data_IF_457740369693
#
_entry.id   IF_457740369693
#
_cell.length_a   1.000
_cell.length_b   1.000
_cell.length_c   1.000
_cell.angle_alpha   90.00
_cell.angle_beta   90.00
_cell.angle_gamma   90.00
#
_symmetry.space_group_name_H-M   'P 1'
#
loop_
_entity.id
_entity.type
_entity.pdbx_description
1 polymer ?
#
# COMPACT_ATOMS: atom_id res chain seq x y z
N UNK A 1 34.00 12.30 -27.36
CA UNK A 1 33.97 12.43 -26.42
C UNK A 1 32.83 11.21 -26.20
N UNK A 2 33.24 9.87 -26.30
CA UNK A 2 32.06 8.49 -26.14
C UNK A 2 31.87 8.44 -24.72
N UNK A 3 30.78 9.05 -24.45
CA UNK A 3 29.76 8.95 -23.29
C UNK A 3 29.83 7.11 -22.71
N UNK A 4 30.52 7.14 -21.41
CA UNK A 4 30.49 6.26 -20.47
C UNK A 4 29.12 5.05 -20.64
N UNK A 5 29.15 4.01 -21.64
CA UNK A 5 28.09 3.25 -21.85
C UNK A 5 27.86 2.48 -21.02
N UNK A 6 27.10 1.82 -20.23
CA UNK A 6 26.75 0.91 -19.43
C UNK A 6 27.06 -0.46 -19.89
N UNK A 7 27.86 -1.11 -18.59
CA UNK A 7 28.49 -2.84 -19.47
C UNK A 7 27.31 -3.49 -19.94
N UNK A 8 25.89 -3.45 -19.20
CA UNK A 8 24.66 -4.05 -19.31
C UNK A 8 23.65 -3.22 -20.19
N UNK A 9 23.53 -3.26 -21.38
CA UNK A 9 22.16 -2.89 -22.21
C UNK A 9 21.02 -2.71 -21.47
N UNK A 10 20.62 -2.76 -20.36
CA UNK A 10 19.20 -2.93 -19.55
C UNK A 10 19.33 -1.20 -18.88
N UNK A 11 17.67 -0.33 -19.98
CA UNK A 11 17.66 0.78 -19.14
C UNK A 11 17.03 0.98 -17.89
N UNK A 12 17.94 2.01 -17.19
CA UNK A 12 16.86 2.31 -16.02
C UNK A 12 16.11 2.62 -15.79
N UNK A 13 14.96 2.70 -14.91
CA UNK A 13 13.60 3.34 -14.63
C UNK A 13 13.00 4.22 -14.41
N UNK A 14 12.57 4.77 -15.69
CA UNK A 14 12.55 6.37 -16.01
C UNK A 14 10.49 6.77 -16.34
N UNK A 15 10.11 7.55 -15.59
CA UNK A 15 8.80 8.15 -15.89
C UNK A 15 7.81 7.22 -15.96
N UNK A 16 6.70 6.56 -16.64
CA UNK A 16 5.59 5.92 -16.05
C UNK A 16 5.42 4.26 -16.88
N UNK A 17 6.87 3.52 -16.99
CA UNK A 17 7.31 2.54 -16.88
C UNK A 17 6.04 1.58 -16.50
N UNK A 18 5.19 0.39 -16.58
CA UNK A 18 4.89 -0.94 -16.17
C UNK A 18 5.14 -1.04 -14.94
N UNK A 19 5.92 -1.18 -14.77
CA UNK A 19 6.79 -2.19 -13.32
C UNK A 19 6.93 -1.01 -12.59
N UNK A 20 7.32 0.33 -12.58
CA UNK A 20 7.56 1.67 -11.72
C UNK A 20 6.76 1.45 -10.30
N UNK A 21 6.90 1.36 -9.33
CA UNK A 21 5.96 1.15 -8.40
C UNK A 21 5.67 2.72 -7.30
N UNK A 22 6.53 3.51 -7.85
CA UNK A 22 6.62 4.89 -7.37
C UNK A 22 8.11 4.91 -6.20
N UNK A 23 8.60 4.02 -5.83
CA UNK A 23 9.66 3.71 -5.06
C UNK A 23 11.02 4.64 -5.62
N UNK A 24 11.77 5.20 -4.73
CA UNK A 24 12.89 5.74 -5.11
C UNK A 24 14.15 5.38 -5.90
N UNK A 25 14.35 4.33 -4.92
CA UNK A 25 14.85 3.36 -5.48
C UNK A 25 15.15 1.85 -6.34
N UNK A 26 13.91 2.02 -6.86
CA UNK A 26 13.50 0.51 -7.32
C UNK A 26 14.86 0.44 -8.97
N UNK A 27 14.67 -0.82 -8.78
CA UNK A 27 15.76 -1.37 -9.93
C UNK A 27 14.84 -2.19 -10.57
N UNK A 28 15.31 -2.18 -12.24
CA UNK A 28 14.09 -2.79 -13.02
C UNK A 28 14.56 -4.38 -12.92
N UNK A 29 13.27 -5.35 -13.03
CA UNK A 29 12.93 -6.71 -13.08
C UNK A 29 14.04 -7.52 -14.07
N UNK A 30 14.01 -6.69 -15.54
CA UNK A 30 15.40 -6.99 -16.07
C UNK A 30 16.69 -7.68 -15.72
N UNK A 31 17.37 -6.48 -15.29
CA UNK A 31 18.43 -6.15 -14.53
C UNK A 31 18.35 -7.43 -13.10
N UNK A 32 17.68 -7.42 -12.28
CA UNK A 32 17.79 -8.68 -11.23
C UNK A 32 17.36 -9.80 -11.97
N UNK A 33 16.45 -10.28 -13.23
CA UNK A 33 16.63 -11.33 -13.54
C UNK A 33 17.96 -12.03 -13.89
N UNK A 34 18.72 -11.36 -14.89
CA UNK A 34 19.48 -11.14 -15.45
C UNK A 34 20.80 -11.92 -14.37
N UNK A 35 20.79 -10.94 -13.09
CA UNK A 35 21.89 -11.36 -11.88
C UNK A 35 21.30 -12.56 -11.40
N UNK A 36 20.33 -12.76 -11.20
CA UNK A 36 19.59 -14.11 -10.30
C UNK A 36 19.46 -15.39 -11.07
N UNK A 37 19.69 -15.52 -12.24
CA UNK A 37 19.83 -16.51 -13.19
C UNK A 37 21.16 -16.73 -13.31
N UNK A 38 22.15 -15.75 -13.11
CA UNK A 38 23.24 -15.74 -13.59
C UNK A 38 24.16 -16.51 -12.15
N UNK A 39 23.52 -16.56 -10.98
CA UNK A 39 23.75 -16.59 -10.25
C UNK A 39 22.92 -17.81 -8.68
N UNK A 40 22.43 -18.41 -9.40
CA UNK A 40 21.89 -19.24 -8.51
C UNK A 40 20.21 -20.15 -10.13
N UNK A 41 20.09 -21.08 -9.22
CA UNK A 41 19.23 -22.23 -10.06
C UNK A 41 17.89 -22.49 -9.06
N UNK A 42 17.01 -22.62 -10.02
CA UNK A 42 15.61 -22.74 -9.23
C UNK A 42 15.82 -24.08 -7.89
N UNK A 43 15.17 -23.73 -7.06
CA UNK A 43 15.00 -24.18 -5.43
C UNK A 43 16.03 -23.25 -4.59
N UNK A 44 16.56 -22.44 -5.09
CA UNK A 44 17.56 -21.94 -4.26
C UNK A 44 17.23 -20.62 -3.85
N UNK A 45 18.21 -19.93 -2.82
CA UNK A 45 17.40 -18.91 -1.74
C UNK A 45 18.09 -17.83 -2.35
N UNK A 46 17.41 -16.67 -2.36
CA UNK A 46 17.54 -15.45 -2.91
C UNK A 46 17.21 -14.09 -1.51
N UNK A 47 19.28 -14.25 -0.86
CA UNK A 47 18.69 -12.98 0.37
C UNK A 47 18.66 -11.64 -0.39
N UNK A 48 17.75 -10.68 -0.02
CA UNK A 48 17.88 -9.21 -0.34
C UNK A 48 17.74 -8.60 1.11
N UNK A 49 19.04 -8.29 1.73
CA UNK A 49 19.03 -7.19 2.97
C UNK A 49 18.69 -5.92 2.99
N UNK A 50 17.99 -5.66 1.59
CA UNK A 50 18.18 -4.06 1.79
C UNK A 50 16.68 -4.03 0.17
N UNK A 51 15.46 -5.17 0.28
CA UNK A 51 14.62 -5.06 -1.06
C UNK A 51 13.67 -3.91 -1.08
N UNK A 52 13.67 -3.09 -0.28
CA UNK A 52 12.71 -1.88 -0.78
C UNK A 52 11.01 -2.72 -1.15
N UNK A 53 10.99 -1.89 -2.17
CA UNK A 53 9.87 -2.51 -3.18
C UNK A 53 10.01 -3.74 -3.44
N UNK A 54 10.51 -4.32 -3.47
CA UNK A 54 10.62 -5.86 -3.76
C UNK A 54 10.65 -6.54 -5.09
N UNK A 55 11.32 -5.82 -5.82
CA UNK A 55 11.94 -6.06 -7.03
C UNK A 55 12.72 -7.41 -7.34
N UNK A 56 13.93 -7.68 -5.69
CA UNK A 56 14.50 -8.72 -6.19
C UNK A 56 13.69 -9.81 -5.52
N UNK A 57 12.73 -9.87 -4.81
CA UNK A 57 12.02 -10.32 -4.37
C UNK A 57 10.28 -11.29 -5.37
N UNK A 58 9.94 -10.09 -6.21
CA UNK A 58 9.05 -10.68 -7.15
C UNK A 58 9.79 -11.28 -8.04
N UNK A 59 11.04 -10.79 -8.78
CA UNK A 59 11.74 -11.88 -9.54
C UNK A 59 12.15 -13.44 -9.26
N UNK A 60 12.82 -13.46 -8.58
CA UNK A 60 13.29 -14.49 -7.17
C UNK A 60 11.86 -15.49 -7.30
N UNK A 61 10.80 -14.77 -7.04
CA UNK A 61 9.61 -15.61 -7.13
C UNK A 61 8.78 -16.22 -8.57
N UNK A 62 9.02 -15.35 -9.42
CA UNK A 62 8.85 -15.82 -10.69
C UNK A 62 9.80 -16.72 -11.10
N UNK A 63 11.42 -16.81 -10.91
CA UNK A 63 12.20 -17.97 -11.33
C UNK A 63 11.75 -18.46 -10.79
N UNK A 64 11.04 -19.20 -9.78
CA UNK A 64 10.84 -20.54 -8.99
C UNK A 64 12.11 -20.40 -7.81
N UNK A 65 12.81 -19.50 -7.50
CA UNK A 65 13.90 -19.69 -6.47
C UNK A 65 13.07 -18.99 -4.63
N UNK A 66 13.36 -19.19 -4.16
CA UNK A 66 13.54 -19.40 -2.66
C UNK A 66 13.74 -18.32 -2.12
N UNK A 67 13.10 -17.20 -1.38
CA UNK A 67 13.29 -15.62 -1.09
C UNK A 67 13.67 -15.62 0.35
N UNK A 68 14.22 -14.14 0.52
CA UNK A 68 14.47 -13.96 2.39
C UNK A 68 14.66 -12.24 1.64
N UNK A 69 13.70 -11.67 1.62
CA UNK A 69 13.47 -10.15 2.08
C UNK A 69 13.37 -9.39 3.36
N UNK A 70 14.48 -8.36 3.80
CA UNK A 70 14.67 -7.72 5.07
C UNK A 70 14.66 -6.39 4.53
N UNK A 71 13.59 -5.11 4.92
CA UNK A 71 13.56 -3.84 5.24
C UNK A 71 13.03 -3.66 6.69
N UNK A 72 14.04 -2.60 6.55
CA UNK A 72 13.54 -1.47 8.29
C UNK A 72 11.97 -1.15 8.10
N UNK A 73 11.42 -1.16 7.59
CA UNK A 73 10.10 -0.27 7.26
C UNK A 73 8.96 -0.84 6.53
N UNK A 74 8.03 -0.36 7.42
CA UNK A 74 6.69 -1.41 7.33
C UNK A 74 6.28 -1.18 6.12
N UNK A 75 5.96 0.10 5.08
CA UNK A 75 5.76 0.90 4.16
C UNK A 75 6.84 -0.01 2.92
N UNK A 76 7.75 -0.78 3.10
CA UNK A 76 8.53 -1.11 2.18
C UNK A 76 7.69 -3.08 2.12
N UNK A 77 7.29 -3.20 3.27
CA UNK A 77 6.56 -4.79 3.59
C UNK A 77 5.46 -4.41 2.95
N UNK A 78 3.89 -3.29 2.70
CA UNK A 78 3.64 -3.09 2.64
C UNK A 78 3.19 -2.98 0.95
N UNK A 79 4.21 -2.67 0.48
CA UNK A 79 4.75 -2.67 -0.92
C UNK A 79 5.34 -3.81 -1.60
N UNK A 80 6.12 -4.60 -0.77
CA UNK A 80 6.13 -5.97 -1.39
C UNK A 80 4.82 -6.90 -1.31
N UNK A 81 4.07 -6.94 -0.79
CA UNK A 81 3.18 -7.70 -0.67
C UNK A 81 1.56 -7.23 -1.83
N UNK A 82 1.57 -5.97 -1.93
CA UNK A 82 0.99 -5.34 -3.01
C UNK A 82 1.85 -5.66 -4.22
N UNK A 83 2.89 -5.78 -4.81
CA UNK A 83 3.42 -6.07 -5.64
C UNK A 83 3.48 -8.11 -6.14
N UNK A 84 3.76 -8.35 -4.67
CA UNK A 84 3.63 -9.88 -5.10
C UNK A 84 1.81 -10.48 -5.63
N UNK A 85 0.90 -10.13 -4.65
CA UNK A 85 -0.83 -10.29 -5.24
C UNK A 85 -1.08 -9.78 -6.84
N UNK A 86 -0.49 -8.53 -7.13
CA UNK A 86 -0.83 -8.14 -8.51
C UNK A 86 -0.09 -9.17 -9.45
N UNK A 87 0.89 -9.10 -9.14
CA UNK A 87 1.81 -10.14 -10.38
C UNK A 87 1.62 -11.90 -9.84
N UNK A 88 1.20 -12.20 -8.97
CA UNK A 88 0.63 -13.64 -8.71
C UNK A 88 -0.57 -14.52 -7.93
N UNK A 89 -1.14 -13.13 -8.27
CA UNK A 89 -2.71 -13.11 -7.63
C UNK A 89 -2.68 -13.25 -6.45
N UNK A 90 -3.87 -12.78 -5.23
CA UNK A 90 -4.46 -13.08 -4.07
C UNK A 90 -3.61 -14.46 -3.35
N UNK A 91 -3.94 -15.38 -3.61
CA UNK A 91 -3.16 -17.28 -3.18
C UNK A 91 -1.75 -17.12 -2.65
N UNK A 92 -0.62 -15.94 -3.32
CA UNK A 92 0.58 -15.55 -3.31
C UNK A 92 0.57 -15.39 -1.93
N UNK A 93 0.00 -15.03 -0.99
CA UNK A 93 -0.17 -14.60 0.50
C UNK A 93 0.13 -15.81 1.38
N UNK A 94 -0.68 -17.27 1.05
CA UNK A 94 0.01 -18.40 1.42
C UNK A 94 1.22 -18.83 1.77
N UNK A 95 1.88 -18.08 0.43
CA UNK A 95 3.33 -19.26 0.21
C UNK A 95 4.34 -17.91 0.84
N UNK A 96 4.10 -16.94 1.75
CA UNK A 96 5.11 -16.58 2.54
C UNK A 96 4.66 -15.72 3.48
N UNK A 97 5.98 -15.97 4.81
CA UNK A 97 5.78 -14.84 6.12
C UNK A 97 6.01 -13.50 5.98
N UNK A 98 5.65 -13.21 6.67
CA UNK A 98 5.98 -11.49 7.20
C UNK A 98 6.02 -11.52 9.06
N UNK A 99 7.50 -11.55 9.10
CA UNK A 99 8.01 -11.43 10.16
C UNK A 99 8.25 -9.69 10.76
N UNK A 100 7.84 -9.88 12.07
CA UNK A 100 7.88 -8.00 12.55
C UNK A 100 7.37 -7.24 12.35
N UNK A 101 6.12 -7.63 11.97
CA UNK A 101 4.55 -6.65 11.98
C UNK A 101 3.86 -7.12 13.02
N UNK A 102 3.05 -5.93 13.67
CA UNK A 102 2.08 -6.21 14.82
C UNK A 102 1.15 -7.47 14.03
N UNK A 103 0.88 -8.50 14.08
CA UNK A 103 -0.56 -9.41 14.09
C UNK A 103 -1.64 -9.44 15.47
N UNK A 104 -1.52 -8.19 16.52
CA UNK A 104 -2.39 -8.28 17.30
C UNK A 104 -2.34 -6.83 17.58
N UNK A 105 -3.49 -6.17 18.64
CA UNK A 105 -3.89 -5.09 19.13
C UNK A 105 -2.42 -5.00 20.33
N UNK A 106 -1.66 -6.00 21.00
CA UNK A 106 -0.91 -5.46 21.97
C UNK A 106 0.19 -5.13 21.01
N UNK A 107 0.64 -5.96 20.16
CA UNK A 107 2.01 -4.94 19.22
C UNK A 107 1.61 -3.87 18.33
N UNK A 108 0.34 -3.71 18.37
CA UNK A 108 0.29 -2.32 17.59
C UNK A 108 0.31 -1.26 18.89
N UNK A 109 -0.32 -1.55 20.07
CA UNK A 109 0.70 -0.53 21.73
C UNK A 109 1.76 -0.52 21.19
N UNK A 110 2.28 -1.48 21.52
CA UNK A 110 4.02 -1.15 21.61
C UNK A 110 4.90 -0.63 20.35
N UNK A 111 3.99 -1.04 19.09
CA UNK A 111 4.87 -0.40 17.85
C UNK A 111 4.52 1.29 18.26
N UNK A 112 3.20 1.42 18.41
CA UNK A 112 2.93 2.87 18.44
C UNK A 112 3.87 4.11 19.55
N UNK A 113 4.48 3.35 20.48
CA UNK A 113 5.14 3.86 21.55
C UNK A 113 6.60 3.83 21.06
N UNK A 114 7.00 2.56 20.93
CA UNK A 114 8.65 2.39 20.06
C UNK A 114 9.01 3.37 19.30
N UNK A 115 8.33 3.22 18.36
CA UNK A 115 8.17 3.58 16.36
C UNK A 115 6.98 4.16 16.06
N UNK A 116 6.95 5.49 16.30
CA UNK A 116 5.33 6.29 15.98
C UNK A 116 5.07 6.47 14.12
N UNK A 117 6.59 6.15 13.83
CA UNK A 117 6.75 6.77 12.84
C UNK A 117 5.99 5.42 12.02
N UNK A 118 6.85 4.37 12.16
CA UNK A 118 6.54 3.06 12.08
C UNK A 118 4.96 2.31 12.00
N UNK A 119 4.60 2.60 13.29
CA UNK A 119 3.14 2.62 13.74
C UNK A 119 2.49 3.19 12.35
N UNK A 120 2.82 4.68 12.45
CA UNK A 120 1.68 4.93 11.05
C UNK A 120 1.72 4.70 9.60
N UNK A 121 2.87 4.05 9.22
CA UNK A 121 3.23 3.42 7.68
C UNK A 121 2.29 2.06 8.01
N UNK A 122 2.44 1.14 9.05
CA UNK A 122 2.16 0.19 9.26
C UNK A 122 0.28 -0.03 9.53
N UNK A 123 -0.28 1.32 9.97
CA UNK A 123 -1.79 1.46 10.36
C UNK A 123 -2.21 1.92 8.75
N UNK A 124 -1.44 2.70 7.83
CA UNK A 124 -1.70 2.88 6.45
C UNK A 124 -1.51 1.66 5.72
N UNK A 125 -0.72 0.50 6.02
CA UNK A 125 -0.60 -0.50 4.99
C UNK A 125 -1.67 -1.49 5.13
N UNK A 126 -2.56 -1.03 6.26
CA UNK A 126 -3.85 -2.11 6.87
C UNK A 126 -4.85 -1.79 5.85
N UNK A 127 -4.93 -0.37 5.75
CA UNK A 127 -5.93 0.04 4.38
C UNK A 127 -5.41 0.20 2.94
N UNK A 128 -3.73 -0.02 2.90
CA UNK A 128 -3.69 -0.05 1.45
C UNK A 128 -3.72 1.48 0.99
N UNK A 129 -3.85 2.73 2.20
CA UNK A 129 -2.55 3.66 1.92
C UNK A 129 -1.17 3.88 1.45
N UNK A 130 -1.01 4.82 0.63
CA UNK A 130 0.26 5.51 0.85
C UNK A 130 0.65 6.56 1.53
N UNK A 131 1.57 6.80 2.57
CA UNK A 131 2.06 8.12 2.99
C UNK A 131 2.36 8.71 2.19
N UNK A 132 2.06 9.89 3.16
CA UNK A 132 2.28 11.37 2.69
C UNK A 132 3.74 12.19 3.30
N UNK A 133 4.84 12.72 1.97
CA UNK A 133 5.98 13.19 3.01
C UNK A 133 5.67 14.29 3.37
N UNK A 134 6.17 14.45 4.81
CA UNK A 134 5.91 15.66 5.53
C UNK A 134 7.27 16.25 5.07
N UNK A 135 7.38 16.85 4.04
CA UNK A 135 8.16 18.13 3.75
C UNK A 135 7.15 19.59 4.30
N UNK A 136 8.30 20.48 5.05
CA UNK A 136 8.15 21.22 5.51
C UNK A 136 7.11 22.63 5.37
N UNK A 137 5.88 22.34 5.62
CA UNK A 137 4.69 23.34 4.71
C UNK A 137 3.50 22.70 4.08
N UNK A 138 4.16 21.27 4.07
CA UNK A 138 2.30 20.64 3.14
C UNK A 138 1.76 19.74 3.92
N UNK A 139 0.35 19.64 3.78
CA UNK A 139 -0.79 18.53 4.32
C UNK A 139 -0.38 18.66 5.53
N UNK A 140 -0.73 19.67 6.66
CA UNK A 140 -1.06 19.92 7.97
C UNK A 140 -2.49 18.76 7.59
N UNK A 141 -2.22 17.30 8.74
CA UNK A 141 -3.84 16.92 9.16
C UNK A 141 -3.63 15.41 8.40
N UNK A 142 -2.66 15.61 7.06
CA UNK A 142 -3.05 14.20 6.21
C UNK A 142 -1.84 13.47 6.44
N UNK A 143 -1.70 12.00 6.81
CA UNK A 143 -0.59 11.01 7.26
C UNK A 143 -0.87 9.93 6.16
N UNK A 144 -1.60 9.85 5.32
CA UNK A 144 -2.06 9.14 3.86
C UNK A 144 -3.17 9.42 2.62
N UNK A 145 -2.68 8.75 1.99
CA UNK A 145 -3.75 8.97 0.92
C UNK A 145 -4.36 7.66 -0.36
N UNK A 146 -5.72 7.56 -0.38
CA UNK A 146 -5.79 6.60 -1.63
C UNK A 146 -6.31 6.96 -2.69
N UNK A 147 -5.41 6.57 -3.81
CA UNK A 147 -6.22 7.15 -5.06
C UNK A 147 -7.30 6.51 -5.83
N UNK A 148 -8.79 6.45 -6.31
CA UNK A 148 -9.29 5.81 -7.01
C UNK A 148 -9.91 6.58 -8.42
N UNK A 149 -10.11 5.80 -9.32
CA UNK A 149 -11.64 6.38 -10.50
C UNK A 149 -12.76 4.98 -9.75
N UNK A 150 -14.04 6.14 -10.53
CA UNK A 150 -15.02 5.62 -10.31
C UNK A 150 -16.05 5.77 -11.28
N UNK A 151 -15.58 6.26 -12.61
CA UNK A 151 -16.69 7.03 -13.45
C UNK A 151 -16.34 5.85 -14.28
N UNK A 152 -17.49 5.28 -15.47
CA UNK A 152 -17.21 4.75 -16.41
C UNK A 152 -16.55 4.53 -17.48
N UNK A 153 -16.33 5.83 -17.98
CA UNK A 153 -15.84 6.58 -19.36
C UNK A 153 -14.60 6.73 -18.99
N UNK A 154 -13.25 5.66 -19.39
CA UNK A 154 -11.80 5.82 -19.44
C UNK A 154 -11.33 7.24 -19.88
N UNK A 155 -12.20 8.07 -20.76
CA UNK A 155 -11.60 9.02 -21.29
C UNK A 155 -12.13 10.12 -20.43
N UNK A 156 -12.69 10.11 -19.26
CA UNK A 156 -13.49 11.52 -18.50
C UNK A 156 -12.73 10.87 -17.11
N UNK A 157 -12.19 10.46 -16.71
CA UNK A 157 -11.96 9.64 -15.76
C UNK A 157 -11.05 10.84 -14.41
N UNK A 158 -11.51 11.84 -13.54
CA UNK A 158 -10.61 12.44 -12.30
C UNK A 158 -10.50 11.38 -11.60
N UNK A 159 -9.08 11.23 -11.17
CA UNK A 159 -8.49 11.13 -9.95
C UNK A 159 -9.30 11.46 -8.93
N UNK A 160 -9.78 10.74 -8.04
CA UNK A 160 -10.48 11.02 -6.54
C UNK A 160 -9.58 10.38 -5.60
N UNK A 161 -9.81 10.65 -4.50
CA UNK A 161 -9.23 10.23 -3.14
C UNK A 161 -10.09 9.93 -1.65
N UNK A 162 -9.33 9.63 -0.99
CA UNK A 162 -9.48 8.72 0.40
C UNK A 162 -8.17 9.20 0.63
N UNK A 163 -8.31 10.38 1.91
CA UNK A 163 -7.46 10.95 3.02
C UNK A 163 -7.91 9.99 4.42
N UNK A 164 -6.28 9.85 5.21
CA UNK A 164 -6.39 9.56 6.26
C UNK A 164 -5.50 10.19 7.05
N UNK A 165 -5.88 10.07 8.67
CA UNK A 165 -5.29 10.42 9.57
C UNK A 165 -5.15 9.68 10.96
N UNK A 166 -3.99 9.29 11.27
CA UNK A 166 -3.59 8.09 12.23
C UNK A 166 -3.36 8.84 13.29
N UNK A 167 -4.31 8.50 14.29
CA UNK A 167 -4.13 8.76 15.66
C UNK A 167 -3.62 7.19 16.59
N UNK A 168 -2.38 7.59 17.59
CA UNK A 168 -2.27 6.73 18.38
C UNK A 168 -2.80 6.70 20.21
N UNK A 169 -3.67 7.78 20.10
CA UNK A 169 -3.97 8.38 21.34
C UNK A 169 -4.55 9.09 21.45
N UNK A 170 -5.33 10.00 21.99
CA UNK A 170 -6.10 11.48 22.71
C UNK A 170 -6.90 11.53 21.57
N UNK A 171 -7.69 10.64 20.81
CA UNK A 171 -8.49 10.80 19.67
C UNK A 171 -9.82 11.84 20.21
N UNK A 172 -10.15 12.78 19.65
CA UNK A 172 -11.10 13.72 20.31
C UNK A 172 -12.23 13.60 18.76
N UNK A 173 -13.49 14.42 19.47
CA UNK A 173 -14.03 15.11 17.88
C UNK A 173 -13.46 16.38 17.16
N UNK A 174 -12.43 17.08 17.93
CA UNK A 174 -11.57 17.84 17.24
C UNK A 174 -10.75 17.22 16.36
N UNK A 175 -10.53 16.11 16.49
CA UNK A 175 -9.94 15.63 14.80
C UNK A 175 -10.74 15.10 13.86
N UNK A 176 -11.76 14.93 13.81
CA UNK A 176 -12.91 14.47 13.16
C UNK A 176 -13.52 15.85 12.57
N UNK A 177 -13.60 17.07 13.08
CA UNK A 177 -14.04 18.32 12.57
C UNK A 177 -12.75 18.90 11.58
N UNK A 178 -11.20 18.71 12.14
CA UNK A 178 -10.09 18.87 11.71
C UNK A 178 -10.49 17.90 10.42
N UNK A 179 -10.43 16.54 10.36
CA UNK A 179 -10.32 16.25 9.25
C UNK A 179 -10.96 16.67 8.06
N UNK A 180 -13.00 17.05 8.62
CA UNK A 180 -13.47 17.38 7.73
C UNK A 180 -13.37 18.34 6.96
N UNK A 181 -12.61 19.49 7.25
CA UNK A 181 -11.69 20.67 7.07
C UNK A 181 -11.20 20.58 5.71
N UNK A 182 -10.02 19.34 6.31
CA UNK A 182 -9.15 19.00 5.41
C UNK A 182 -9.84 17.94 4.02
N UNK A 183 -10.77 17.05 4.15
CA UNK A 183 -11.36 16.81 2.91
C UNK A 183 -12.23 17.78 1.85
N UNK A 184 -12.66 18.75 2.74
CA UNK A 184 -12.97 19.70 1.91
C UNK A 184 -11.86 20.56 1.44
N UNK A 185 -10.79 21.19 2.26
CA UNK A 185 -9.77 21.94 1.52
C UNK A 185 -9.11 20.99 0.55
N UNK A 186 -9.09 19.51 0.19
CA UNK A 186 -8.14 18.63 -0.42
C UNK A 186 -9.35 18.15 -1.52
N UNK A 187 -10.32 18.42 -1.40
CA UNK A 187 -11.74 18.04 -2.24
C UNK A 187 -11.40 16.59 -2.46
N UNK A 188 -11.13 15.88 -1.58
CA UNK A 188 -11.26 14.44 -1.46
C UNK A 188 -13.03 13.81 -0.94
N UNK A 189 -12.78 12.80 -1.52
CA UNK A 189 -14.12 12.26 -1.83
C UNK A 189 -14.64 11.61 -0.03
N UNK A 190 -13.60 10.62 0.17
CA UNK A 190 -14.10 10.04 1.86
C UNK A 190 -12.40 10.52 2.83
N UNK A 191 -12.93 10.79 4.13
CA UNK A 191 -11.78 11.27 5.28
C UNK A 191 -12.22 9.69 5.88
N UNK A 192 -10.88 8.98 6.16
CA UNK A 192 -10.91 8.29 7.58
C UNK A 192 -9.72 8.43 8.52
N UNK A 193 -10.15 8.71 9.42
CA UNK A 193 -9.66 7.94 11.05
C UNK A 193 -9.25 7.48 11.45
N UNK A 194 -8.11 6.69 11.69
CA UNK A 194 -7.43 5.21 11.90
C UNK A 194 -6.91 5.96 13.28
N UNK A 195 -7.51 4.79 14.37
CA UNK A 195 -7.20 5.23 16.06
C UNK A 195 -7.09 3.99 16.43
N UNK A 196 -6.05 4.00 18.18
CA UNK A 196 -5.73 3.37 18.26
C UNK A 196 -7.32 2.94 19.44
N UNK A 197 -8.02 4.18 19.71
CA UNK A 197 -8.40 4.24 20.81
C UNK A 197 -10.69 4.06 20.26
N UNK A 198 -11.39 4.02 20.81
CA UNK A 198 -12.60 3.43 20.75
C UNK A 198 -13.43 4.87 20.38
N UNK A 199 -13.98 5.31 19.42
CA UNK A 199 -14.58 6.58 19.03
C UNK A 199 -15.79 6.99 20.19
N UNK A 200 -15.78 8.01 20.36
CA UNK A 200 -16.80 8.36 21.38
C UNK A 200 -17.79 8.77 20.45
N UNK A 201 -19.27 8.84 21.35
CA UNK A 201 -20.72 9.05 20.91
C UNK A 201 -20.73 10.72 20.23
N UNK A 202 -20.13 11.70 20.83
CA UNK A 202 -19.78 12.74 19.85
C UNK A 202 -19.06 12.43 18.75
N UNK A 203 -18.08 11.84 18.63
CA UNK A 203 -17.27 11.71 17.29
C UNK A 203 -17.85 11.00 16.05
N UNK A 204 -18.62 9.92 16.87
CA UNK A 204 -19.78 9.03 16.08
C UNK A 204 -20.46 10.32 15.52
N UNK A 205 -21.04 10.83 16.45
CA UNK A 205 -22.14 11.92 15.30
C UNK A 205 -21.80 12.82 14.48
N UNK A 206 -20.73 13.50 15.13
CA UNK A 206 -20.05 14.52 14.04
C UNK A 206 -18.92 13.84 12.54
N UNK A 207 -19.08 12.60 12.85
CA UNK A 207 -18.32 11.83 11.37
C UNK A 207 -19.67 11.76 10.54
N UNK A 208 -20.93 11.31 11.37
CA UNK A 208 -22.58 11.13 10.94
C UNK A 208 -22.70 12.29 10.09
N UNK A 209 -22.61 13.72 10.73
CA UNK A 209 -23.03 14.74 10.23
C UNK A 209 -22.33 15.05 8.70
N UNK A 210 -21.37 14.92 8.07
CA UNK A 210 -20.61 14.59 6.98
C UNK A 210 -21.48 14.11 5.81
N UNK A 211 -22.47 13.57 6.09
CA UNK A 211 -23.32 12.91 4.86
C UNK A 211 -22.53 11.62 4.03
N UNK A 212 -22.92 11.77 2.45
CA UNK A 212 -22.36 10.76 2.06
C UNK A 212 -22.31 11.25 0.65
N UNK A 213 -21.07 10.43 0.28
CA UNK A 213 -20.31 10.43 -1.16
C UNK A 213 -21.17 9.64 -1.74
N UNK A 214 -21.81 9.73 -3.28
CA UNK A 214 -22.61 9.30 -4.43
C UNK A 214 -21.71 8.91 -5.02
N UNK A 215 -21.08 7.40 -5.36
CA UNK A 215 -20.56 6.74 -6.40
C UNK A 215 -21.05 6.98 -7.94
N UNK A 216 -20.29 6.96 -9.03
CA UNK A 216 -20.98 7.20 -10.16
C UNK A 216 -21.62 5.82 -10.51
N UNK A 217 -21.69 4.43 -9.77
CA UNK A 217 -21.93 3.44 -9.52
C UNK A 217 -23.64 3.61 -8.89
N UNK A 218 -23.98 4.80 -8.21
CA UNK A 218 -24.98 4.87 -7.67
C UNK A 218 -24.77 4.10 -5.88
N UNK A 219 -23.94 4.02 -5.72
CA UNK A 219 -23.54 3.27 -4.19
C UNK A 219 -23.23 4.47 -3.23
N UNK A 220 -23.60 4.34 -2.01
CA UNK A 220 -23.78 5.11 -0.76
C UNK A 220 -22.12 5.20 0.00
N UNK A 221 -21.17 6.01 0.40
CA UNK A 221 -20.53 5.71 1.05
C UNK A 221 -20.32 6.86 2.43
N UNK A 222 -20.37 6.96 3.45
CA UNK A 222 -19.88 7.90 4.48
C UNK A 222 -18.76 9.10 4.19
N UNK A 223 -18.70 10.21 3.87
CA UNK A 223 -18.04 11.37 3.84
C UNK A 223 -16.74 11.02 4.96
N UNK A 224 -16.85 10.70 6.03
CA UNK A 224 -16.34 10.68 7.13
C UNK A 224 -16.40 9.27 7.91
N UNK A 225 -15.40 8.58 7.98
CA UNK A 225 -15.44 7.44 8.68
C UNK A 225 -14.23 7.22 10.04
N UNK A 226 -14.73 6.33 11.01
CA UNK A 226 -14.01 6.28 11.80
C UNK A 226 -13.36 4.65 12.05
N UNK A 227 -12.25 4.33 11.77
CA UNK A 227 -11.97 2.73 12.18
C UNK A 227 -10.77 2.45 12.80
N UNK A 228 -10.84 1.42 14.07
CA UNK A 228 -10.28 1.23 14.82
C UNK A 228 -8.66 0.54 14.53
N UNK A 229 -7.67 0.37 15.45
CA UNK A 229 -6.78 -0.81 14.77
C UNK A 229 -7.16 -2.06 14.93
N UNK A 230 -8.15 -2.49 15.91
CA UNK A 230 -8.96 -3.45 16.22
C UNK A 230 -9.62 -3.90 15.03
N UNK A 231 -10.71 -3.20 14.80
CA UNK A 231 -11.75 -2.63 13.73
C UNK A 231 -10.66 -3.28 12.45
N UNK A 232 -9.87 -3.28 11.84
CA UNK A 232 -8.83 -3.40 10.62
C UNK A 232 -8.10 -4.35 11.35
N UNK A 233 -7.57 -5.07 12.11
CA UNK A 233 -6.88 -6.44 12.34
C UNK A 233 -8.19 -7.44 12.13
N UNK A 234 -9.43 -7.58 12.81
CA UNK A 234 -10.76 -7.80 12.56
C UNK A 234 -11.16 -8.05 10.88
N UNK A 235 -10.27 -7.83 9.35
CA UNK A 235 -10.66 -7.67 8.84
C UNK A 235 -12.23 -6.64 8.10
N UNK A 236 -12.16 -5.50 9.35
CA UNK A 236 -13.69 -4.58 8.59
C UNK A 236 -12.63 -3.80 7.70
N UNK A 237 -12.85 -3.23 6.87
CA UNK A 237 -12.09 -2.20 5.65
C UNK A 237 -13.15 -0.79 5.72
N UNK A 238 -12.39 0.32 4.57
CA UNK A 238 -13.07 1.45 4.52
C UNK A 238 -14.05 1.17 3.77
N UNK A 239 -15.36 1.39 4.13
CA UNK A 239 -16.41 1.85 3.30
C UNK A 239 -16.11 2.67 2.25
N UNK A 240 -15.70 2.07 1.01
CA UNK A 240 -15.91 2.75 -0.71
C UNK A 240 -16.04 1.97 -1.58
N UNK A 241 -16.33 2.61 -2.77
CA UNK A 241 -16.37 1.96 -3.89
C UNK A 241 -15.32 0.88 -4.20
N UNK A 242 -16.12 -0.14 -4.98
CA UNK A 242 -14.84 -1.24 -4.93
C UNK A 242 -13.87 -0.74 -5.52
N UNK A 243 -12.42 -0.91 -4.63
CA UNK A 243 -11.36 -0.70 -5.17
C UNK A 243 -10.57 -1.39 -6.20
N UNK A 244 -11.05 -2.87 -5.72
CA UNK A 244 -10.03 -3.85 -6.88
C UNK A 244 -10.06 -3.71 -8.27
N UNK A 245 -11.08 -2.97 -8.98
CA UNK A 245 -11.38 -2.39 -10.18
C UNK A 245 -10.71 -0.94 -10.70
N UNK A 246 -10.35 -0.28 -9.49
CA UNK A 246 -10.52 0.94 -9.82
C UNK A 246 -9.24 1.88 -8.57
N UNK A 247 -8.06 1.12 -8.24
CA UNK A 247 -7.41 1.75 -7.25
C UNK A 247 -6.11 1.87 -8.26
N UNK A 248 -5.89 3.03 -8.07
CA UNK A 248 -4.87 3.73 -8.88
C UNK A 248 -3.15 4.45 -8.08
N UNK A 249 -3.67 3.96 -6.83
CA UNK A 249 -2.64 4.37 -5.25
C UNK A 249 -1.56 3.71 -6.06
N UNK A 250 -1.45 2.73 -5.97
CA UNK A 250 -0.35 1.65 -6.50
C UNK A 250 -0.39 1.94 -7.66
N UNK A 251 0.98 1.79 -8.72
CA UNK A 251 0.77 1.12 -9.35
C UNK A 251 0.87 -0.08 -10.01
N UNK A 252 0.33 -0.73 -10.76
CA UNK A 252 0.20 -2.19 -10.75
C UNK A 252 1.26 -2.76 -11.66
N UNK A 253 1.89 -3.73 -10.86
CA UNK A 253 2.81 -4.73 -11.00
C UNK A 253 2.42 -4.96 -12.74
N UNK A 254 3.43 -5.21 -13.42
CA UNK A 254 2.23 -6.36 -14.72
C UNK A 254 2.19 -7.80 -14.21
N UNK A 255 1.16 -8.19 -13.99
CA UNK A 255 0.73 -9.64 -14.71
C UNK A 255 2.29 -10.62 -15.19
N UNK A 256 2.69 -11.53 -14.15
CA UNK A 256 3.86 -12.26 -14.36
C UNK A 256 3.40 -12.92 -15.55
N UNK A 257 3.84 -12.82 -17.11
CA UNK A 257 4.24 -13.92 -18.06
C UNK A 257 4.36 -15.13 -17.44
N UNK A 258 3.69 -16.59 -16.85
CA UNK A 258 3.76 -17.53 -16.47
C UNK A 258 3.64 -18.47 -17.85
N UNK A 259 4.64 -19.04 -18.04
CA UNK A 259 5.08 -20.22 -19.29
C UNK A 259 3.27 -21.17 -19.50
N UNK A 260 2.39 -20.95 -20.19
CA UNK A 260 1.15 -21.80 -20.05
C UNK A 260 1.57 -23.48 -19.80
N UNK A 261 1.26 -23.77 -18.77
CA UNK A 261 1.94 -25.27 -18.27
C UNK A 261 2.17 -25.46 -16.88
N UNK A 262 2.06 -24.35 -16.13
CA UNK A 262 2.92 -24.57 -14.23
C UNK A 262 1.67 -24.15 -13.32
N UNK A 263 1.06 -25.19 -13.11
CA UNK A 263 0.98 -25.25 -12.17
C UNK A 263 1.47 -25.12 -10.73
N UNK A 264 1.19 -24.14 -9.55
CA UNK A 264 1.80 -24.20 -8.43
C UNK A 264 1.67 -24.89 -7.65
N UNK A 265 2.77 -26.68 -7.49
CA UNK A 265 2.07 -27.40 -7.01
C UNK A 265 2.51 -26.68 -5.31
N UNK A 266 1.51 -26.92 -4.65
CA UNK A 266 1.58 -26.60 -3.39
C UNK A 266 1.87 -27.92 -2.95
N UNK A 267 3.50 -28.58 -2.63
CA UNK A 267 3.74 -29.23 -1.99
C UNK A 267 3.52 -29.71 -0.62
N UNK A 268 2.74 -30.28 0.11
CA UNK A 268 2.03 -30.46 1.33
C UNK A 268 3.68 -30.77 2.60
#
# INVERSE_FOLDING_TARGET
MVGMRDVWDIPALRGNQPEMLGYQTQKPEALLERIIKASSNEGDIVLDPFCGCGTSIAVAHRLKRLWIGIDITHLATTLIKHRLQNAFGDQVSETYEVIGEPKDLSGAIELSKTEPYQFQWWALGLVGARPVDQKKGADRGIDGRLYFHDEPDSRKTKTKQIIFSVKAGHTGVSHIRDLRGVIERENAQIGVLISMELPTKQMRTEAASAGFYKSSWGTKHPVLQILTIEDLLSGKSVDCPPLSQVDVTFKKAPRSKANPGEQYLLSH
#
